data_IF_880608655006
#
_entry.id   IF_880608655006
#
_cell.length_a   1.000
_cell.length_b   1.000
_cell.length_c   1.000
_cell.angle_alpha   90.00
_cell.angle_beta   90.00
_cell.angle_gamma   90.00
#
_symmetry.space_group_name_H-M   'P 1'
#
loop_
_entity.id
_entity.type
_entity.pdbx_description
1 polymer ?
#
# COMPACT_ATOMS: atom_id res chain seq x y z
N UNK A 1 5.28 -1.57 29.95
CA UNK A 1 4.74 -0.64 29.15
C UNK A 1 6.09 -0.94 28.14
N UNK A 2 6.04 -0.29 26.49
CA UNK A 2 7.52 0.07 26.06
C UNK A 2 8.15 1.34 26.23
N UNK A 3 9.34 1.03 26.65
CA UNK A 3 10.08 2.57 26.71
C UNK A 3 9.74 3.63 25.54
N UNK A 4 9.40 4.44 25.79
CA UNK A 4 9.44 5.83 24.68
C UNK A 4 10.47 5.88 23.70
N UNK A 5 9.96 5.46 22.44
CA UNK A 5 10.60 5.09 21.18
C UNK A 5 10.84 6.19 20.21
N UNK A 6 12.09 6.68 19.84
CA UNK A 6 12.67 7.61 19.10
C UNK A 6 12.56 7.34 17.51
N UNK A 7 11.51 7.79 16.85
CA UNK A 7 11.83 7.99 15.39
C UNK A 7 12.44 8.86 14.80
N UNK A 8 13.23 8.16 13.57
CA UNK A 8 13.98 8.98 12.49
C UNK A 8 12.68 9.09 11.58
N UNK A 9 13.00 10.44 10.66
CA UNK A 9 12.29 10.47 9.08
C UNK A 9 12.75 10.92 8.16
N UNK A 10 12.68 10.11 7.40
CA UNK A 10 13.41 10.53 5.95
C UNK A 10 12.86 10.04 4.87
N UNK A 11 12.74 11.82 4.27
CA UNK A 11 11.40 12.32 3.48
C UNK A 11 10.27 12.94 3.80
N UNK A 12 10.68 14.38 4.05
CA UNK A 12 9.10 15.37 4.79
C UNK A 12 8.39 15.41 3.28
N UNK A 13 8.08 14.38 2.79
CA UNK A 13 6.84 15.25 1.39
C UNK A 13 5.35 15.31 2.42
N UNK A 14 4.37 15.53 1.15
CA UNK A 14 3.15 15.72 1.75
C UNK A 14 1.95 14.39 2.74
N UNK A 15 2.70 13.76 2.52
CA UNK A 15 2.04 12.33 3.06
C UNK A 15 3.01 12.36 5.19
N UNK A 16 3.97 12.73 4.91
CA UNK A 16 4.61 12.80 6.21
C UNK A 16 4.02 14.28 6.82
N UNK A 17 3.92 15.11 6.17
CA UNK A 17 3.03 16.45 6.65
C UNK A 17 1.34 16.39 7.08
N UNK A 18 0.60 15.45 6.49
CA UNK A 18 -0.72 15.80 6.35
C UNK A 18 -0.96 14.53 7.14
N UNK A 19 -0.30 13.31 7.36
CA UNK A 19 -0.78 11.60 7.66
C UNK A 19 0.64 11.71 9.26
N UNK A 20 1.64 11.35 9.11
CA UNK A 20 2.56 10.80 9.84
C UNK A 20 3.12 11.53 10.78
N UNK A 21 3.24 12.74 10.76
CA UNK A 21 3.68 13.44 11.87
C UNK A 21 2.77 13.64 12.76
N UNK A 22 0.95 14.76 12.19
CA UNK A 22 0.48 14.90 13.35
C UNK A 22 0.05 13.29 14.39
N UNK A 23 0.13 11.97 13.08
CA UNK A 23 -0.07 10.97 13.87
C UNK A 23 0.85 10.11 15.44
N UNK A 24 1.89 10.36 14.55
CA UNK A 24 2.90 10.21 15.78
C UNK A 24 2.99 10.93 16.74
N UNK A 25 2.31 12.12 16.76
CA UNK A 25 2.74 12.86 18.14
C UNK A 25 1.46 12.91 18.94
N UNK A 26 0.03 11.46 18.57
CA UNK A 26 -1.03 11.10 19.19
C UNK A 26 -0.68 10.16 19.79
N UNK A 27 0.72 9.29 19.97
CA UNK A 27 1.16 8.17 20.88
C UNK A 27 2.03 8.51 21.71
N UNK A 28 1.78 8.12 22.97
CA UNK A 28 2.80 8.66 24.00
C UNK A 28 3.65 8.04 24.10
N UNK A 29 4.43 7.05 23.62
CA UNK A 29 5.34 5.93 23.83
C UNK A 29 6.39 6.25 22.38
N UNK A 30 6.18 7.17 21.37
CA UNK A 30 6.93 7.76 20.74
C UNK A 30 7.27 9.38 20.68
N UNK A 31 8.61 9.84 20.52
CA UNK A 31 9.14 11.05 20.32
C UNK A 31 9.57 11.17 18.69
N UNK A 32 9.67 12.49 17.86
CA UNK A 32 10.19 12.45 17.07
C UNK A 32 11.93 12.93 17.44
N UNK A 33 12.36 12.21 17.11
CA UNK A 33 14.17 12.35 16.87
C UNK A 33 14.54 13.46 15.61
N UNK A 34 14.68 13.21 14.41
CA UNK A 34 15.30 13.70 13.76
C UNK A 34 13.57 13.77 12.25
N UNK A 35 13.99 14.95 11.59
CA UNK A 35 13.03 14.55 10.01
C UNK A 35 14.59 14.69 8.80
N UNK A 36 14.86 14.30 8.16
CA UNK A 36 15.53 14.60 7.21
C UNK A 36 15.06 14.82 5.87
N UNK A 37 15.47 15.65 4.75
CA UNK A 37 15.16 16.07 4.01
C UNK A 37 16.23 16.29 2.97
N UNK A 38 16.19 16.15 1.59
CA UNK A 38 17.14 17.57 0.56
C UNK A 38 16.28 18.75 0.65
N UNK A 39 15.37 19.29 1.03
CA UNK A 39 15.11 20.24 1.18
C UNK A 39 15.40 20.92 2.51
N UNK A 40 15.28 22.52 3.00
CA UNK A 40 15.19 23.06 4.27
C UNK A 40 13.70 22.54 4.86
N UNK A 41 13.60 21.88 5.49
CA UNK A 41 12.57 21.70 6.90
C UNK A 41 12.46 22.01 8.18
N UNK A 42 14.06 23.17 8.42
CA UNK A 42 13.79 23.48 9.68
C UNK A 42 12.93 23.92 10.74
N UNK A 43 11.39 24.79 9.86
CA UNK A 43 10.41 25.44 11.01
C UNK A 43 9.75 23.79 11.16
N UNK A 44 9.85 22.81 10.34
CA UNK A 44 8.92 21.80 10.88
C UNK A 44 9.64 20.73 11.86
N UNK A 45 10.73 20.60 11.64
CA UNK A 45 11.47 19.88 12.41
C UNK A 45 11.47 20.79 13.93
N UNK A 46 11.23 22.32 13.71
CA UNK A 46 10.93 22.68 15.27
C UNK A 46 9.84 23.12 15.70
N UNK A 47 8.46 22.47 14.83
CA UNK A 47 7.15 22.72 15.41
C UNK A 47 7.08 21.30 16.31
N UNK A 48 7.58 19.98 15.70
CA UNK A 48 7.71 18.72 16.44
C UNK A 48 8.75 18.46 16.89
N UNK A 49 9.73 20.04 17.60
CA UNK A 49 10.80 19.64 18.31
C UNK A 49 11.48 18.22 17.97
N UNK A 50 11.97 18.43 17.10
CA UNK A 50 12.93 17.34 16.34
C UNK A 50 13.95 17.72 15.55
N UNK A 51 15.10 17.06 15.76
CA UNK A 51 16.47 17.61 14.77
C UNK A 51 16.42 17.65 13.11
N UNK A 52 16.58 19.29 12.46
CA UNK A 52 16.28 19.18 10.75
C UNK A 52 17.83 18.32 10.62
N UNK A 53 17.68 17.64 10.05
CA UNK A 53 18.62 17.42 9.11
C UNK A 53 18.54 17.35 7.09
N UNK A 54 19.29 18.08 6.41
CA UNK A 54 19.15 17.96 5.09
C UNK A 54 19.96 17.06 5.02
N UNK A 55 19.97 16.28 4.15
CA UNK A 55 20.31 14.94 3.61
C UNK A 55 20.89 14.83 1.83
N UNK A 56 22.24 14.87 1.23
CA UNK A 56 21.78 14.82 0.25
C UNK A 56 22.74 13.72 -0.51
N UNK A 57 21.92 12.29 -0.25
CA UNK A 57 22.18 11.63 -0.37
C UNK A 57 23.07 10.22 0.10
N UNK A 58 23.50 10.55 0.98
CA UNK A 58 24.33 9.67 2.34
C UNK A 58 23.57 9.72 3.55
N UNK A 59 22.85 8.51 3.43
CA UNK A 59 22.43 7.98 4.27
C UNK A 59 23.18 7.82 5.68
N UNK A 60 24.47 7.41 6.11
CA UNK A 60 24.99 7.56 7.23
C UNK A 60 25.38 8.78 8.09
N UNK A 61 25.35 9.82 7.30
CA UNK A 61 24.69 10.49 8.42
C UNK A 61 24.12 11.10 9.50
N UNK A 62 22.81 10.26 9.16
CA UNK A 62 21.35 9.52 9.96
C UNK A 62 22.16 9.11 11.49
N UNK A 63 21.59 9.78 12.18
CA UNK A 63 21.67 9.72 13.53
C UNK A 63 20.42 8.10 13.76
N UNK A 64 21.30 7.36 15.28
CA UNK A 64 20.57 6.08 15.49
C UNK A 64 19.10 6.72 15.83
N UNK A 65 18.24 5.53 15.83
CA UNK A 65 16.94 5.96 16.15
C UNK A 65 16.30 4.16 16.23
N UNK A 66 15.14 4.50 17.59
CA UNK A 66 14.38 3.26 17.29
C UNK A 66 13.61 2.35 16.52
N UNK A 67 13.00 3.27 15.79
CA UNK A 67 12.39 3.03 14.27
C UNK A 67 12.42 4.11 13.50
N UNK A 68 12.89 4.06 12.12
CA UNK A 68 12.73 4.73 11.11
C UNK A 68 11.96 4.63 10.36
N UNK A 69 11.00 6.09 9.86
CA UNK A 69 10.14 5.94 8.31
C UNK A 69 10.47 6.54 7.31
N UNK A 70 10.99 5.68 6.06
CA UNK A 70 11.36 6.13 4.69
C UNK A 70 9.77 6.00 4.35
N UNK A 71 9.81 7.81 3.72
CA UNK A 71 8.64 8.53 3.15
C UNK A 71 9.32 9.08 2.46
N UNK A 72 10.60 8.36 1.51
CA UNK A 72 11.12 8.76 0.50
C UNK A 72 11.05 8.18 -1.23
N UNK A 73 11.08 8.84 -2.10
CA UNK A 73 10.63 8.53 -3.46
C UNK A 73 10.98 7.19 -3.60
N UNK A 74 10.57 5.64 -4.21
CA UNK A 74 11.00 4.31 -4.51
C UNK A 74 12.54 4.35 -4.77
N UNK A 75 12.57 4.99 -6.01
CA UNK A 75 13.62 4.68 -6.80
C UNK A 75 15.24 5.31 -5.66
N UNK A 76 15.19 6.10 -4.88
CA UNK A 76 16.43 6.34 -3.93
C UNK A 76 16.47 5.80 -2.72
N UNK A 77 15.42 4.71 -2.67
CA UNK A 77 14.76 3.90 -1.05
C UNK A 77 16.54 3.25 -0.99
N UNK A 78 17.06 2.54 -1.73
CA UNK A 78 17.73 1.35 -1.50
C UNK A 78 18.83 1.67 -0.56
N UNK A 79 19.85 2.79 -0.58
CA UNK A 79 21.00 3.38 0.02
C UNK A 79 20.43 3.57 1.50
N UNK A 80 19.04 3.90 1.90
CA UNK A 80 18.61 3.64 3.25
C UNK A 80 18.19 2.59 3.76
N UNK A 81 17.25 2.28 3.10
CA UNK A 81 17.09 0.18 3.94
C UNK A 81 18.92 -0.59 3.77
N UNK A 82 19.81 -0.29 2.91
CA UNK A 82 20.97 -0.65 3.26
C UNK A 82 21.62 -0.18 4.79
N UNK A 83 21.66 1.31 4.79
CA UNK A 83 22.23 1.71 6.08
C UNK A 83 21.28 1.74 7.41
N UNK A 84 20.04 1.30 7.68
CA UNK A 84 19.05 1.06 8.50
C UNK A 84 19.45 -0.36 8.72
N UNK A 85 19.11 -0.71 7.83
CA UNK A 85 19.84 -2.56 7.99
C UNK A 85 20.75 -3.14 8.20
N UNK A 86 21.84 -2.27 8.05
CA UNK A 86 23.01 -2.71 8.62
C UNK A 86 23.20 -2.51 10.21
N UNK A 87 22.23 -1.41 10.55
CA UNK A 87 22.41 -0.74 12.29
C UNK A 87 21.37 -1.64 13.13
N UNK A 88 20.71 -2.55 12.32
CA UNK A 88 19.72 -3.59 12.58
C UNK A 88 18.05 -2.56 13.48
N UNK A 89 18.14 -1.28 12.50
CA UNK A 89 17.16 -0.41 13.27
C UNK A 89 15.91 -0.52 12.30
N UNK A 90 14.57 -0.96 13.01
CA UNK A 90 13.18 -1.37 12.33
C UNK A 90 13.10 -0.21 11.19
N UNK A 91 12.52 -0.69 10.31
CA UNK A 91 12.20 0.20 9.47
C UNK A 91 10.75 0.14 8.77
N UNK A 92 9.59 1.31 8.67
CA UNK A 92 8.52 1.70 8.43
C UNK A 92 8.76 2.27 7.36
N UNK A 93 8.36 1.59 6.17
CA UNK A 93 8.50 2.33 4.84
C UNK A 93 6.99 2.64 4.28
N UNK A 94 7.02 3.89 3.70
CA UNK A 94 6.15 3.84 2.94
C UNK A 94 6.07 3.20 1.31
N UNK A 95 4.63 2.96 0.41
CA UNK A 95 4.20 2.06 -0.62
C UNK A 95 5.05 2.93 -1.71
N UNK A 96 5.15 2.44 -2.76
CA UNK A 96 5.32 1.27 -2.99
C UNK A 96 6.68 0.93 -2.15
N UNK A 97 7.02 -0.83 -1.67
CA UNK A 97 8.31 -0.87 -0.95
C UNK A 97 8.91 -1.26 -1.88
N UNK A 98 9.07 -1.65 -2.96
CA UNK A 98 10.06 -1.38 -3.83
C UNK A 98 9.43 -1.27 -5.64
N UNK A 99 10.29 -1.35 -6.48
CA UNK A 99 9.60 -0.57 -7.65
C UNK A 99 9.19 -1.74 -8.31
N UNK A 100 10.34 -3.05 -8.46
CA UNK A 100 10.12 -4.66 -8.77
C UNK A 100 10.36 -5.51 -7.80
N UNK A 101 10.07 -6.61 -8.25
CA UNK A 101 10.28 -8.17 -7.66
C UNK A 101 11.99 -7.98 -6.90
N UNK A 102 12.45 -7.92 -8.11
CA UNK A 102 14.08 -7.89 -8.24
C UNK A 102 14.72 -6.80 -6.69
N UNK A 103 14.02 -5.95 -6.94
CA UNK A 103 14.21 -5.08 -5.59
C UNK A 103 13.68 -5.45 -4.88
N UNK A 104 12.91 -5.80 -4.58
CA UNK A 104 12.02 -6.10 -2.87
C UNK A 104 12.95 -7.29 -3.05
N UNK A 105 12.86 -8.31 -3.42
CA UNK A 105 14.10 -9.42 -3.01
C UNK A 105 15.15 -8.80 -2.31
N UNK A 106 15.82 -8.39 -3.12
CA UNK A 106 17.34 -7.78 -2.28
C UNK A 106 17.12 -6.34 -1.08
N UNK A 107 15.66 -5.63 -1.32
CA UNK A 107 16.07 -5.36 0.44
C UNK A 107 14.91 -6.15 1.55
N UNK A 108 14.33 -7.26 1.18
CA UNK A 108 14.37 -8.26 2.29
C UNK A 108 15.25 -9.22 2.23
N UNK A 109 16.59 -9.16 1.84
CA UNK A 109 17.90 -9.50 2.18
C UNK A 109 18.71 -8.84 2.74
N UNK A 110 18.76 -7.30 3.24
CA UNK A 110 19.51 -6.49 3.58
C UNK A 110 18.63 -5.84 4.67
N UNK A 111 17.26 -6.23 5.54
CA UNK A 111 16.41 -6.19 6.73
C UNK A 111 15.42 -7.24 6.77
N UNK A 112 15.27 -7.77 7.69
CA UNK A 112 14.60 -8.63 8.42
C UNK A 112 13.26 -7.96 9.46
N UNK A 113 13.75 -6.60 9.94
CA UNK A 113 12.76 -5.63 10.73
C UNK A 113 12.17 -4.49 10.00
N UNK A 114 11.65 -4.92 8.93
CA UNK A 114 10.89 -4.00 7.99
C UNK A 114 9.20 -4.13 7.84
N UNK A 115 8.83 -3.12 7.57
CA UNK A 115 6.97 -3.27 6.91
C UNK A 115 6.92 -2.29 6.99
N UNK A 116 5.78 -2.44 5.15
CA UNK A 116 5.17 -1.28 4.68
C UNK A 116 4.08 -0.81 4.83
N UNK A 117 3.98 0.12 4.35
CA UNK A 117 2.48 1.51 4.54
C UNK A 117 0.95 0.75 3.49
N UNK A 118 0.97 -0.53 3.84
CA UNK A 118 -0.47 -1.51 3.35
C UNK A 118 -1.36 -1.17 3.93
N UNK A 119 -1.44 0.30 5.00
CA UNK A 119 -2.69 0.28 5.93
C UNK A 119 -4.09 -0.40 5.46
N UNK A 120 -4.46 -0.16 3.73
CA UNK A 120 -5.72 -0.26 3.37
C UNK A 120 -6.16 -1.93 4.33
N UNK A 121 -5.40 -2.50 4.72
CA UNK A 121 -5.81 -4.25 5.36
C UNK A 121 -6.63 -4.06 6.25
N UNK A 122 -6.07 -3.20 7.12
CA UNK A 122 -7.18 -2.50 8.20
C UNK A 122 -8.05 -2.03 8.39
N UNK A 123 -8.79 -1.74 6.59
CA UNK A 123 -10.02 -1.19 6.31
C UNK A 123 -10.99 -2.23 7.07
N UNK A 124 -12.58 -1.86 7.40
CA UNK A 124 -13.09 -2.83 8.01
C UNK A 124 -13.93 -3.60 6.55
N UNK A 125 -14.42 -2.73 5.49
CA UNK A 125 -14.00 -3.63 4.43
C UNK A 125 -13.70 -4.25 4.05
N UNK A 126 -12.36 -4.50 3.93
CA UNK A 126 -11.27 -5.68 3.56
C UNK A 126 -11.40 -6.77 4.60
N UNK A 127 -11.35 -6.30 5.46
CA UNK A 127 -11.51 -7.23 7.11
C UNK A 127 -12.87 -8.09 6.88
N UNK A 128 -13.85 -7.60 6.98
CA UNK A 128 -15.24 -8.15 6.75
C UNK A 128 -15.49 -8.82 5.45
N UNK A 129 -14.84 -8.42 4.25
CA UNK A 129 -14.55 -9.17 3.13
C UNK A 129 -13.94 -10.59 3.57
N UNK A 130 -13.01 -10.58 4.35
CA UNK A 130 -11.86 -11.57 4.31
C UNK A 130 -12.98 -12.51 5.22
N UNK A 131 -13.79 -12.32 6.25
CA UNK A 131 -14.65 -13.06 6.89
C UNK A 131 -15.65 -13.68 5.90
N UNK A 132 -16.60 -12.96 5.93
CA UNK A 132 -17.62 -13.93 4.26
C UNK A 132 -16.72 -14.75 3.46
N UNK A 133 -15.55 -14.39 3.22
CA UNK A 133 -14.58 -15.86 2.35
C UNK A 133 -14.89 -16.63 3.36
N UNK A 134 -14.15 -16.88 4.12
CA UNK A 134 -13.66 -17.83 5.27
C UNK A 134 -14.61 -18.30 5.75
N UNK A 135 -15.82 -17.82 5.88
CA UNK A 135 -17.11 -18.83 6.57
C UNK A 135 -18.07 -19.01 5.37
N UNK A 136 -17.53 -19.06 4.00
CA UNK A 136 -18.10 -19.88 2.94
C UNK A 136 -19.77 -19.41 3.03
N UNK A 137 -20.41 -18.36 3.98
CA UNK A 137 -21.85 -18.25 3.83
C UNK A 137 -22.60 -18.11 2.27
N UNK A 138 -21.70 -17.58 1.12
CA UNK A 138 -22.43 -17.50 0.29
C UNK A 138 -21.28 -18.51 -1.10
N UNK A 139 -21.33 -19.27 -0.69
CA UNK A 139 -20.28 -20.81 -1.29
C UNK A 139 -19.38 -20.12 -1.65
N UNK A 140 -18.69 -20.83 -3.24
CA UNK A 140 -18.03 -20.63 -3.88
C UNK A 140 -17.50 -19.16 -4.35
N UNK A 141 -16.16 -18.38 -4.25
CA UNK A 141 -15.98 -17.17 -4.92
C UNK A 141 -15.30 -17.48 -6.34
N UNK A 142 -16.17 -16.81 -7.21
CA UNK A 142 -16.14 -17.49 -8.68
C UNK A 142 -15.69 -16.96 -9.42
N UNK A 143 -15.68 -14.87 -9.03
CA UNK A 143 -15.04 -14.19 -10.55
C UNK A 143 -15.33 -12.70 -9.19
N UNK A 144 -13.57 -11.83 -9.54
CA UNK A 144 -13.65 -10.89 -8.87
C UNK A 144 -13.62 -9.36 -9.84
N UNK A 145 -14.04 -8.73 -9.94
CA UNK A 145 -13.99 -7.24 -10.57
C UNK A 145 -13.44 -5.80 -10.15
N UNK A 146 -12.45 -5.36 -10.04
CA UNK A 146 -11.86 -4.12 -9.41
C UNK A 146 -12.08 -3.58 -10.76
N UNK A 147 -12.70 -2.37 -10.63
CA UNK A 147 -12.58 -0.66 -11.41
C UNK A 147 -11.40 0.50 -10.71
N UNK A 148 -10.73 0.79 -10.94
CA UNK A 148 -10.14 1.86 -9.94
C UNK A 148 -9.76 2.64 -10.56
N UNK A 149 -10.70 4.23 -10.99
CA UNK A 149 -10.33 5.39 -11.15
C UNK A 149 -9.90 6.53 -10.74
N UNK A 150 -8.95 7.32 -10.76
CA UNK A 150 -8.50 8.27 -10.24
C UNK A 150 -8.52 9.22 -11.29
N UNK A 151 -8.97 10.61 -11.07
CA UNK A 151 -8.84 11.79 -11.44
C UNK A 151 -7.61 12.78 -11.68
N UNK A 152 -6.63 12.86 -12.48
CA UNK A 152 -5.70 13.53 -12.86
C UNK A 152 -6.23 14.87 -12.43
N UNK A 153 -6.15 15.36 -11.20
CA UNK A 153 -6.37 16.98 -10.64
C UNK A 153 -4.72 18.03 -11.78
N UNK A 154 -5.22 18.98 -11.39
CA UNK A 154 -4.12 20.02 -11.97
C UNK A 154 -3.18 19.78 -10.50
N UNK A 155 -1.98 19.10 -10.44
CA UNK A 155 -1.71 18.77 -8.94
C UNK A 155 -1.02 20.00 -8.27
N UNK A 156 -0.38 20.85 -9.04
CA UNK A 156 0.27 22.00 -8.58
C UNK A 156 1.10 21.76 -8.54
N UNK A 157 1.78 20.60 -9.03
CA UNK A 157 3.40 19.93 -8.96
C UNK A 157 4.37 20.33 -9.77
N UNK A 158 5.26 21.07 -9.47
CA UNK A 158 6.38 20.78 -10.57
C UNK A 158 6.93 20.22 -11.50
N UNK A 159 7.37 20.57 -12.67
CA UNK A 159 7.43 19.56 -13.88
C UNK A 159 8.52 18.27 -13.66
N UNK A 160 9.54 18.96 -12.53
CA UNK A 160 10.41 17.67 -11.87
C UNK A 160 10.00 17.49 -10.78
N UNK A 161 8.54 16.93 -10.27
CA UNK A 161 8.33 16.41 -9.32
C UNK A 161 8.15 14.75 -9.73
N UNK A 162 8.99 14.43 -8.39
CA UNK A 162 9.70 12.58 -8.35
C UNK A 162 8.34 11.75 -9.45
N UNK A 163 7.04 12.04 -9.26
CA UNK A 163 5.74 10.96 -9.64
C UNK A 163 5.77 11.32 -11.58
N UNK A 164 6.76 12.10 -12.57
CA UNK A 164 7.32 12.51 -13.69
C UNK A 164 8.09 11.84 -14.20
N UNK A 165 8.75 11.41 -13.14
CA UNK A 165 10.11 10.84 -13.41
C UNK A 165 10.13 9.43 -12.91
N UNK A 166 10.36 8.37 -14.41
CA UNK A 166 10.00 6.60 -13.81
C UNK A 166 10.91 5.92 -12.73
N UNK A 167 12.14 7.05 -12.73
CA UNK A 167 13.02 6.34 -12.15
C UNK A 167 12.95 6.42 -10.51
N UNK A 168 12.44 7.47 -9.82
CA UNK A 168 11.44 7.79 -8.78
C UNK A 168 10.60 7.43 -8.85
N UNK A 169 9.85 7.41 -9.45
CA UNK A 169 8.82 6.67 -8.98
C UNK A 169 8.06 5.43 -9.38
N UNK A 170 9.43 4.81 -9.88
CA UNK A 170 8.96 3.31 -10.05
C UNK A 170 8.20 2.92 -11.11
N UNK A 171 7.31 3.55 -11.77
CA UNK A 171 6.16 3.12 -12.74
C UNK A 171 5.03 4.39 -12.48
N UNK A 172 3.93 3.83 -13.01
CA UNK A 172 2.75 5.15 -13.13
C UNK A 172 1.98 4.51 -11.90
N UNK A 173 0.65 4.63 -12.75
CA UNK A 173 -1.01 4.59 -11.63
C UNK A 173 -0.54 3.22 -11.31
N UNK A 174 -0.49 1.88 -11.56
CA UNK A 174 -0.18 0.46 -11.35
C UNK A 174 0.06 1.11 -9.94
N UNK A 175 1.46 1.23 -9.75
CA UNK A 175 2.75 1.28 -8.74
C UNK A 175 2.38 2.32 -8.08
N UNK A 176 1.91 3.32 -8.27
CA UNK A 176 1.30 4.61 -7.10
C UNK A 176 0.00 4.33 -6.60
N UNK A 177 -0.74 3.80 -6.92
CA UNK A 177 -2.12 3.39 -6.77
C UNK A 177 -2.88 2.02 -6.54
N UNK A 178 -2.63 1.45 -7.62
CA UNK A 178 -2.89 -0.10 -7.72
C UNK A 178 -2.36 -0.52 -6.63
N UNK A 179 -1.12 -0.69 -6.18
CA UNK A 179 -0.39 -1.48 -5.21
C UNK A 179 -1.28 -1.55 -4.20
N UNK A 180 -1.85 -0.51 -3.53
CA UNK A 180 -2.89 -0.49 -2.20
C UNK A 180 -4.11 -1.55 -2.37
N UNK A 181 -4.41 -1.32 -3.70
CA UNK A 181 -5.70 -2.10 -4.15
C UNK A 181 -5.41 -3.50 -4.09
N UNK A 182 -3.91 -3.91 -4.76
CA UNK A 182 -3.67 -5.51 -5.18
C UNK A 182 -3.10 -5.75 -3.48
N UNK A 183 -2.52 -5.26 -2.75
CA UNK A 183 -2.23 -5.54 -1.60
C UNK A 183 -3.37 -5.87 -0.85
N UNK A 184 -4.81 -5.60 -1.06
CA UNK A 184 -6.07 -5.38 -0.07
C UNK A 184 -6.40 -6.62 -0.72
N UNK A 185 -6.32 -7.01 -2.06
CA UNK A 185 -7.01 -8.33 -2.78
C UNK A 185 -5.87 -9.56 -2.22
N UNK A 186 -4.63 -9.40 -2.31
CA UNK A 186 -3.30 -10.26 -1.77
C UNK A 186 -4.20 -11.24 -0.13
N UNK A 187 -4.12 -9.32 0.56
CA UNK A 187 -4.84 -9.58 2.10
C UNK A 187 -5.98 -10.39 2.11
N UNK A 188 -6.89 -10.27 1.07
CA UNK A 188 -8.38 -10.72 1.42
C UNK A 188 -8.16 -12.28 1.02
N UNK A 189 -7.73 -12.46 0.04
CA UNK A 189 -7.43 -14.08 -1.00
C UNK A 189 -6.67 -15.09 0.23
N UNK A 190 -5.73 -14.16 1.13
CA UNK A 190 -4.61 -15.17 1.52
C UNK A 190 -3.31 -15.35 0.86
N UNK A 191 -2.90 -16.59 1.15
CA UNK A 191 -2.04 -16.78 0.36
C UNK A 191 -2.43 -17.65 -0.56
N UNK A 192 -1.93 -17.12 -2.20
CA UNK A 192 -2.03 -17.54 -3.09
C UNK A 192 -1.33 -17.29 -4.24
N UNK A 193 -1.48 -18.24 -5.34
CA UNK A 193 -0.11 -18.38 -7.05
C UNK A 193 -1.15 -17.26 -7.81
N UNK A 194 -0.59 -16.82 -8.74
CA UNK A 194 -1.53 -16.15 -9.94
C UNK A 194 -1.23 -16.29 -11.14
N UNK A 195 -1.59 -16.38 -12.20
CA UNK A 195 -1.12 -16.51 -14.00
C UNK A 195 -1.75 -15.34 -14.55
N UNK A 196 -1.25 -14.71 -14.96
CA UNK A 196 -1.51 -13.29 -16.04
C UNK A 196 -2.15 -14.04 -16.77
N UNK A 197 -3.50 -13.77 -17.33
CA UNK A 197 -3.74 -14.23 -18.89
C UNK A 197 -3.54 -13.25 -19.35
N UNK A 198 -4.07 -12.03 -19.81
CA UNK A 198 -4.12 -11.27 -20.47
C UNK A 198 -3.75 -9.76 -19.67
N UNK A 199 -2.92 -9.12 -20.32
CA UNK A 199 -2.55 -7.59 -19.88
C UNK A 199 -2.43 -6.17 -21.31
N UNK A 200 -2.95 -4.98 -21.07
CA UNK A 200 -2.84 -4.21 -22.04
C UNK A 200 -2.82 -3.33 -21.30
N UNK A 201 -2.24 -1.90 -21.37
CA UNK A 201 -2.35 -0.81 -21.32
C UNK A 201 -1.67 0.44 -21.77
N UNK A 202 -1.56 1.73 -21.30
CA UNK A 202 -1.67 2.93 -22.22
C UNK A 202 -0.21 3.50 -21.49
N UNK A 203 0.70 3.96 -21.70
CA UNK A 203 2.23 4.68 -21.36
C UNK A 203 2.09 6.27 -22.09
N UNK A 204 2.51 6.90 -20.82
CA UNK A 204 3.17 7.95 -21.61
C UNK A 204 4.45 8.64 -20.59
N UNK A 205 5.83 8.68 -21.65
CA UNK A 205 6.81 8.60 -20.91
C UNK A 205 6.85 7.57 -19.95
N UNK A 206 6.79 6.30 -20.23
CA UNK A 206 7.42 5.08 -19.36
C UNK A 206 6.47 4.97 -18.38
N UNK A 207 5.52 5.72 -17.55
CA UNK A 207 4.96 6.18 -16.39
C UNK A 207 3.32 5.17 -17.62
N UNK A 208 2.78 4.27 -17.30
CA UNK A 208 1.22 3.55 -16.70
C UNK A 208 0.82 4.74 -16.52
N UNK A 209 -0.69 5.13 -17.65
CA UNK A 209 -1.66 6.18 -17.12
C UNK A 209 -3.05 4.84 -17.14
N UNK A 210 -3.38 4.05 -18.20
CA UNK A 210 -3.94 2.69 -17.83
C UNK A 210 -3.70 1.43 -17.89
N UNK A 211 -3.97 0.57 -17.01
CA UNK A 211 -3.47 -1.08 -17.09
C UNK A 211 -5.51 -1.69 -16.97
N UNK A 212 -5.18 -2.62 -17.93
CA UNK A 212 -6.58 -3.35 -18.05
C UNK A 212 -6.05 -4.96 -17.81
N UNK A 213 -6.03 -5.53 -16.89
CA UNK A 213 -5.30 -7.21 -16.86
C UNK A 213 -6.29 -8.01 -16.57
N UNK A 214 -6.54 -9.38 -17.03
CA UNK A 214 -7.10 -10.39 -16.27
C UNK A 214 -6.54 -11.71 -16.12
N UNK A 215 -6.28 -12.15 -14.36
CA UNK A 215 -5.09 -13.16 -13.94
C UNK A 215 -6.14 -14.01 -13.24
N UNK A 216 -5.67 -15.18 -13.52
CA UNK A 216 -6.63 -16.24 -12.26
C UNK A 216 -5.51 -16.02 -10.72
N UNK A 217 -5.95 -15.85 -9.78
CA UNK A 217 -6.01 -16.63 -8.98
C UNK A 217 -6.15 -17.73 -8.29
N UNK A 218 -4.95 -18.80 -7.84
CA UNK A 218 -4.83 -20.28 -7.56
C UNK A 218 -4.75 -20.16 -6.00
N UNK A 219 -6.16 -21.41 -5.21
CA UNK A 219 -5.69 -21.45 -3.78
C UNK A 219 -6.67 -23.24 -3.93
N UNK A 220 -5.51 -24.04 -3.46
CA UNK A 220 -5.81 -25.09 -2.75
C UNK A 220 -6.58 -25.65 -3.97
N UNK A 221 -6.23 -25.77 -5.63
CA UNK A 221 -6.68 -26.31 -6.33
C UNK A 221 -8.15 -25.24 -7.04
N UNK A 222 -8.48 -24.50 -6.91
CA UNK A 222 -9.74 -23.41 -7.19
C UNK A 222 -8.94 -22.21 -7.60
N UNK A 223 -9.46 -22.15 -8.52
CA UNK A 223 -9.47 -20.86 -9.69
C UNK A 223 -10.08 -19.97 -10.00
N UNK A 224 -9.84 -18.85 -9.32
CA UNK A 224 -10.53 -17.67 -9.38
C UNK A 224 -10.27 -16.34 -10.35
N UNK A 225 -10.86 -16.06 -11.48
CA UNK A 225 -10.63 -15.31 -12.49
C UNK A 225 -10.91 -13.46 -12.12
N UNK A 226 -9.51 -12.87 -12.09
CA UNK A 226 -9.71 -11.46 -11.61
C UNK A 226 -9.43 -10.73 -12.98
N UNK A 227 -10.83 -9.53 -13.02
CA UNK A 227 -10.63 -8.83 -13.83
C UNK A 227 -10.40 -7.12 -12.98
N UNK A 228 -9.05 -6.95 -13.81
CA UNK A 228 -8.70 -5.74 -13.12
C UNK A 228 -8.60 -5.03 -13.86
N UNK A 229 -9.11 -3.22 -13.77
CA UNK A 229 -8.67 -2.14 -14.49
C UNK A 229 -8.11 -1.02 -13.36
N UNK A 230 -7.46 0.06 -13.52
CA UNK A 230 -7.12 0.97 -12.81
C UNK A 230 -6.67 2.29 -13.90
N UNK A 231 -6.81 3.51 -14.07
CA UNK A 231 -6.98 4.63 -14.85
C UNK A 231 -6.90 5.85 -15.02
N UNK A 232 -6.40 6.45 -15.34
CA UNK A 232 -6.07 8.46 -15.22
C UNK A 232 -7.42 8.92 -16.40
N UNK A 233 -7.21 7.49 -17.48
CA UNK A 233 -7.95 8.30 -18.67
C UNK A 233 -9.90 7.85 -19.02
N UNK A 234 -10.13 6.79 -18.38
CA UNK A 234 -11.34 6.72 -18.34
C UNK A 234 -12.29 7.18 -17.18
N UNK A 235 -12.95 7.91 -16.73
CA UNK A 235 -13.56 8.00 -15.92
C UNK A 235 -14.71 7.14 -15.51
N UNK A 236 -14.86 6.42 -14.06
CA UNK A 236 -15.31 5.44 -13.92
C UNK A 236 -15.24 4.98 -12.34
N UNK A 237 -16.60 4.55 -11.98
CA UNK A 237 -16.74 4.06 -10.25
C UNK A 237 -15.29 3.90 -9.60
N UNK A 238 -14.97 3.82 -9.05
CA UNK A 238 -13.87 3.25 -7.89
C UNK A 238 -14.55 1.90 -7.50
N UNK A 239 -14.47 0.83 -7.59
CA UNK A 239 -15.29 -0.28 -6.87
C UNK A 239 -14.57 -1.62 -6.67
N UNK A 240 -14.37 -2.75 -5.52
CA UNK A 240 -14.24 -4.12 -5.79
C UNK A 240 -15.54 -5.01 -6.05
N UNK A 241 -15.89 -6.18 -6.51
CA UNK A 241 -16.99 -6.88 -6.61
C UNK A 241 -16.77 -8.00 -6.66
N UNK A 242 -16.86 -8.82 -5.69
CA UNK A 242 -16.97 -10.39 -5.14
C UNK A 242 -17.80 -11.29 -5.66
N UNK A 243 -18.08 -12.39 -6.86
CA UNK A 243 -19.38 -12.90 -7.27
C UNK A 243 -18.63 -13.83 -6.84
N UNK A 244 -19.87 -14.81 -5.39
CA UNK A 244 -19.83 -15.80 -5.37
C UNK A 244 -20.94 -17.30 -5.86
N UNK A 245 -21.27 -17.99 -5.38
CA UNK A 245 -22.25 -18.69 -5.86
C UNK A 245 -23.95 -18.25 -5.97
N UNK A 246 -23.43 -17.80 -4.37
CA UNK A 246 -25.24 -17.51 -4.42
C UNK A 246 -25.59 -15.62 -4.25
N UNK A 247 -24.58 -14.99 -4.13
CA UNK A 247 -24.37 -13.52 -3.76
C UNK A 247 -22.98 -12.58 -4.52
N UNK A 248 -23.16 -11.51 -5.12
CA UNK A 248 -22.47 -10.61 -5.10
C UNK A 248 -22.32 -9.41 -4.17
N UNK A 249 -20.76 -9.23 -3.74
CA UNK A 249 -20.26 -8.47 -2.67
C UNK A 249 -19.58 -7.39 -3.38
N UNK A 250 -19.81 -5.93 -2.81
CA UNK A 250 -19.09 -4.60 -3.41
C UNK A 250 -19.02 -3.90 -2.94
N UNK A 251 -17.78 -2.82 -2.93
CA UNK A 251 -17.70 -1.84 -1.81
C UNK A 251 -16.51 -1.14 -2.46
N UNK A 252 -16.24 -0.23 -2.07
CA UNK A 252 -15.70 0.88 -2.80
C UNK A 252 -13.95 1.15 -1.94
N UNK A 253 -12.73 0.14 -2.40
CA UNK A 253 -11.98 -0.38 -2.04
C UNK A 253 -11.16 1.06 -1.93
N UNK A 254 -11.56 1.69 -2.07
CA UNK A 254 -10.34 3.55 -1.59
C UNK A 254 -10.58 4.21 -0.56
N UNK A 255 -11.83 3.42 -0.07
CA UNK A 255 -11.98 4.17 1.52
C UNK A 255 -12.44 2.67 2.68
N UNK A 256 -12.79 2.79 3.48
CA UNK A 256 -13.59 2.37 4.42
C UNK A 256 -14.77 2.07 4.39
N UNK A 257 -15.09 1.10 3.12
CA UNK A 257 -16.98 1.54 2.83
C UNK A 257 -17.91 0.49 3.72
N UNK A 258 -18.89 0.77 3.00
CA UNK A 258 -20.05 -0.20 3.54
C UNK A 258 -19.82 -1.83 2.36
N UNK A 259 -20.00 -2.98 3.23
CA UNK A 259 -20.20 -3.49 1.88
C UNK A 259 -21.72 -3.88 1.01
N UNK A 260 -22.15 -4.19 -0.39
CA UNK A 260 -23.14 -4.13 -0.94
C UNK A 260 -23.09 -5.58 -1.14
N UNK A 261 -24.51 -6.29 -0.39
CA UNK A 261 -24.37 -7.74 -0.96
C UNK A 261 -25.79 -7.48 -1.78
N UNK A 262 -26.06 -8.28 -2.61
CA UNK A 262 -26.86 -8.58 -3.82
C UNK A 262 -27.16 -10.37 -4.45
N UNK A 263 -28.55 -10.58 -4.09
CA UNK A 263 -28.75 -12.23 -4.62
C UNK A 263 -28.14 -12.78 -6.14
N UNK A 264 -27.22 -13.35 -6.17
CA UNK A 264 -26.90 -13.97 -7.51
C UNK A 264 -27.88 -13.81 -8.75
N UNK A 265 -29.61 -14.47 -8.40
CA UNK A 265 -30.54 -14.68 -8.95
C UNK A 265 -31.12 -13.81 -9.79
N UNK A 266 -30.87 -11.96 -9.75
CA UNK A 266 -31.04 -11.19 -10.19
C UNK A 266 -32.54 -10.70 -9.86
N UNK A 267 -32.86 -10.68 -8.50
CA UNK A 267 -33.68 -9.94 -7.51
C UNK A 267 -33.92 -8.15 -8.30
N UNK A 268 -34.78 -7.86 -8.55
CA UNK A 268 -34.74 -6.39 -8.80
C UNK A 268 -35.23 -5.30 -7.42
N UNK A 269 -34.17 -6.10 -6.21
CA UNK A 269 -33.59 -5.44 -4.78
C UNK A 269 -32.65 -4.57 -5.07
N UNK A 270 -32.42 -3.80 -4.05
CA UNK A 270 -30.95 -3.00 -3.40
C UNK A 270 -29.94 -3.53 -2.93
N UNK A 271 -30.46 -4.81 -2.63
CA UNK A 271 -29.16 -5.91 -1.67
C UNK A 271 -29.80 -5.00 -0.10
N UNK A 272 -28.99 -5.45 0.28
CA UNK A 272 -28.60 -5.35 2.06
C UNK A 272 -27.17 -4.42 1.93
N UNK A 273 -26.82 -3.85 3.16
CA UNK A 273 -25.65 -3.14 3.31
C UNK A 273 -25.03 -3.86 4.65
N UNK A 274 -23.97 -4.23 4.63
CA UNK A 274 -22.93 -4.45 5.62
C UNK A 274 -22.42 -3.26 6.43
N UNK A 275 -22.75 -2.29 7.54
CA UNK A 275 -22.32 -1.13 7.78
C UNK A 275 -20.61 -1.58 8.22
N UNK A 276 -19.81 -0.45 7.91
CA UNK A 276 -18.02 -0.19 8.73
C UNK A 276 -18.39 -0.95 9.91
N UNK A 277 -17.53 -2.41 10.25
CA UNK A 277 -17.07 -2.62 11.99
C UNK A 277 -16.03 -1.96 12.42
N UNK A 278 -16.56 -0.70 13.77
CA UNK A 278 -15.78 -0.01 14.35
C UNK A 278 -14.80 -0.93 15.36
N UNK A 279 -14.14 -2.22 15.11
CA UNK A 279 -13.61 -3.27 15.51
C UNK A 279 -12.13 -2.83 14.68
N UNK A 280 -12.38 -2.41 13.32
CA UNK A 280 -11.24 -2.09 12.46
C UNK A 280 -11.51 -0.56 11.82
N UNK A 281 -10.71 -0.07 11.06
CA UNK A 281 -10.44 1.28 10.45
C UNK A 281 -11.93 1.54 9.57
N UNK A 282 -12.61 2.78 10.22
CA UNK A 282 -13.82 3.05 9.69
C UNK A 282 -13.01 4.59 8.71
N UNK A 283 -11.87 5.24 9.15
CA UNK A 283 -10.98 6.14 8.26
C UNK A 283 -9.76 5.60 7.90
N UNK A 284 -9.62 6.49 6.86
CA UNK A 284 -7.76 6.22 6.33
C UNK A 284 -7.31 6.85 7.65
N UNK A 285 -7.17 7.19 8.50
CA UNK A 285 -6.29 7.79 9.58
C UNK A 285 -6.21 6.79 10.68
N UNK A 286 -7.46 6.38 10.96
CA UNK A 286 -7.75 4.82 11.92
C UNK A 286 -6.58 4.11 11.10
N UNK A 287 -6.78 3.87 9.94
CA UNK A 287 -5.79 2.89 9.53
C UNK A 287 -4.37 2.67 9.62
N UNK A 288 -3.60 3.98 9.56
CA UNK A 288 -2.44 4.20 9.50
C UNK A 288 -2.24 4.43 10.96
N UNK A 289 -3.25 4.88 12.11
CA UNK A 289 -2.66 4.04 13.28
C UNK A 289 -2.35 3.15 13.53
N UNK A 290 -3.44 1.81 13.09
CA UNK A 290 -3.16 0.55 13.63
C UNK A 290 -2.35 0.06 12.81
N UNK A 291 -1.64 0.41 11.54
CA UNK A 291 -0.72 -0.10 11.08
C UNK A 291 0.80 0.57 12.09
N UNK A 292 0.88 1.64 12.15
CA UNK A 292 1.96 2.24 13.09
C UNK A 292 1.64 1.46 14.58
N UNK A 293 0.45 1.47 15.44
CA UNK A 293 0.63 0.53 16.80
C UNK A 293 0.84 -0.80 16.16
N UNK A 294 0.28 -1.61 15.17
CA UNK A 294 0.70 -2.95 14.92
C UNK A 294 2.62 -3.22 14.97
N UNK A 295 3.14 -2.24 14.22
CA UNK A 295 4.11 -2.32 14.19
C UNK A 295 5.07 -1.71 15.21
N UNK A 296 4.88 -0.58 15.78
CA UNK A 296 5.20 -0.54 17.27
C UNK A 296 5.25 -1.99 18.32
N UNK A 297 4.17 -2.33 18.28
CA UNK A 297 3.68 -3.74 19.14
C UNK A 297 4.54 -4.47 18.95
N UNK A 298 4.60 -5.22 17.50
CA UNK A 298 5.64 -5.67 17.57
C UNK A 298 7.43 -5.51 17.78
N UNK A 299 7.69 -4.37 17.60
CA UNK A 299 9.38 -4.19 17.66
C UNK A 299 9.18 -3.69 19.34
N UNK A 300 8.11 -3.29 20.23
CA UNK A 300 8.28 -3.49 21.75
C UNK A 300 8.13 -4.80 22.43
N UNK A 301 7.90 -6.03 21.75
CA UNK A 301 7.42 -7.43 21.92
C UNK A 301 8.37 -8.12 21.73
N UNK A 302 9.28 -7.71 20.67
CA UNK A 302 10.36 -8.57 20.16
C UNK A 302 9.66 -9.49 19.48
N UNK A 303 8.67 -9.42 18.75
CA UNK A 303 8.10 -10.45 18.10
C UNK A 303 8.26 -10.31 16.54
N UNK A 304 8.45 -12.04 16.00
CA UNK A 304 9.07 -12.31 14.80
C UNK A 304 8.27 -10.95 14.22
N UNK A 305 8.44 -10.47 12.37
CA UNK A 305 8.36 -9.92 11.89
C UNK A 305 8.26 -10.81 11.03
N UNK A 306 6.91 -11.13 9.96
CA UNK A 306 7.10 -11.53 8.95
C UNK A 306 7.12 -10.58 7.73
N UNK A 307 8.42 -10.11 7.63
CA UNK A 307 8.39 -9.24 6.19
C UNK A 307 7.99 -9.46 5.21
N UNK A 308 7.93 -10.81 4.63
CA UNK A 308 7.08 -10.84 3.57
C UNK A 308 5.49 -10.97 3.21
N UNK A 309 4.81 -10.93 4.54
CA UNK A 309 3.43 -10.48 4.89
C UNK A 309 3.87 -8.96 4.87
N UNK A 310 4.48 -8.38 5.81
CA UNK A 310 4.40 -6.70 6.19
C UNK A 310 4.23 -6.03 4.47
N UNK A 311 5.63 -6.50 3.71
CA UNK A 311 5.64 -5.80 2.93
C UNK A 311 5.25 -6.21 1.57
N UNK A 312 4.21 -7.31 1.67
CA UNK A 312 2.81 -7.79 0.18
C UNK A 312 4.25 -8.06 -0.42
N UNK A 313 5.12 -8.97 -0.71
CA UNK A 313 5.71 -9.26 -2.28
C UNK A 313 4.92 -10.15 -2.68
N UNK A 314 3.88 -10.47 -2.83
CA UNK A 314 3.13 -10.96 -3.62
C UNK A 314 2.37 -9.67 -4.23
N UNK A 315 1.93 -8.74 -4.09
CA UNK A 315 1.31 -6.96 -4.38
C UNK A 315 2.89 -6.90 -5.58
N UNK A 316 4.11 -6.73 -5.11
CA UNK A 316 5.37 -6.63 -6.16
C UNK A 316 5.25 -7.74 -7.36
N UNK A 317 5.20 -8.87 -6.73
CA UNK A 317 5.44 -9.76 -8.31
C UNK A 317 4.21 -9.89 -8.83
N UNK A 318 3.00 -9.43 -8.77
CA UNK A 318 1.79 -9.31 -9.36
C UNK A 318 1.92 -8.54 -10.13
N UNK A 319 2.18 -6.97 -10.10
CA UNK A 319 2.48 -5.88 -10.72
C UNK A 319 3.74 -5.90 -11.67
N UNK A 320 4.91 -6.99 -11.48
CA UNK A 320 6.12 -7.20 -11.95
C UNK A 320 5.41 -8.03 -13.24
N UNK A 321 4.75 -8.94 -13.24
CA UNK A 321 4.13 -10.27 -14.22
C UNK A 321 3.41 -9.19 -14.87
N UNK A 322 2.10 -8.25 -14.46
CA UNK A 322 1.50 -7.76 -15.18
C UNK A 322 2.21 -6.71 -16.65
N UNK A 323 3.57 -6.35 -15.93
CA UNK A 323 3.80 -5.13 -16.81
C UNK A 323 5.09 -6.06 -17.62
N UNK A 324 5.17 -7.00 -17.06
CA UNK A 324 6.34 -8.12 -18.25
C UNK A 324 5.21 -8.24 -19.30
N UNK A 325 3.53 -8.91 -19.16
CA UNK A 325 2.91 -9.50 -19.85
C UNK A 325 2.55 -8.19 -21.03
N UNK A 326 2.09 -7.01 -20.13
CA UNK A 326 0.97 -5.82 -20.95
C UNK A 326 1.67 -5.68 -21.92
N UNK A 327 0.74 -5.47 -23.05
CA UNK A 327 0.68 -4.85 -24.47
C UNK A 327 0.84 -3.39 -24.26
N UNK A 328 1.63 -2.96 -24.79
CA UNK A 328 1.66 -1.60 -25.04
C UNK A 328 1.23 -0.66 -25.53
N UNK A 329 0.30 -0.05 -24.91
CA UNK A 329 0.04 1.65 -26.19
C UNK A 329 0.66 2.59 -25.81
N UNK A 330 1.79 3.17 -26.29
CA UNK A 330 2.41 4.48 -26.84
C UNK A 330 1.52 5.93 -27.07
N UNK A 331 1.50 6.79 -25.93
CA UNK A 331 0.73 7.87 -26.77
C UNK A 331 1.96 8.92 -26.17
#
# INVERSE_FOLDING_TARGET
MCKKLNIGIVGAGKIVWDIHLPLLTCLDNVKIKYIADVRDIKEIAKSYKAVAIKVDDDPSILPDCDIVLLATPVGVREPYIQEFGKREIPIFSEKPFAANLEAHKKFLKLTNRVTCNYMKIYYSSVRQMKEIISSGIFGQLRKIVICQYNSLRRTGKPKDHYQTNPTLSGGGILIEKGCHTLSQLMHILGDCDFVIREAYGVWLHELDFHIQTVFDVINNDRIVRVEFTISYLKPSNTFSKFIFDTAEVMFNHASPDALRIKPRSNSKGDGFLIAPNKRWATTQYQAFYLKWKDFIDKICTEKPIDTTSETSIKTTELITEIYKKAEREER
#
